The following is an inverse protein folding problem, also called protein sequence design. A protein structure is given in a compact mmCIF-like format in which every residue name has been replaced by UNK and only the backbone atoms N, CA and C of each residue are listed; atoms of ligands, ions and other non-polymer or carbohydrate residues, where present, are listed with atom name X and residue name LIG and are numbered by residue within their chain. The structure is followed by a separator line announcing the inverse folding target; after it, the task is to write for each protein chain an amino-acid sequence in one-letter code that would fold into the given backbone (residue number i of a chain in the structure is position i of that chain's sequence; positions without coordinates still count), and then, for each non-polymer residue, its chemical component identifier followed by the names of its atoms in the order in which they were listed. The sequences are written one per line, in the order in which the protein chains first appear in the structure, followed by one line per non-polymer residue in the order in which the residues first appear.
data_IF_335139643506
#
_entry.id   IF_335139643506
#
_cell.length_a   1.000
_cell.length_b   1.000
_cell.length_c   1.000
_cell.angle_alpha   90.00
_cell.angle_beta   90.00
_cell.angle_gamma   90.00
#
_symmetry.space_group_name_H-M   'P 1'
#
loop_
_entity.id
_entity.type
_entity.pdbx_description
1 polymer ?
#
# COMPACT_ATOMS: atom_id res chain seq x y z
N UNK A 1 55.88 9.27 15.32
CA UNK A 1 54.15 8.24 15.48
C UNK A 1 53.60 8.31 14.35
N UNK A 2 53.63 7.33 13.49
CA UNK A 2 53.21 7.38 12.46
C UNK A 2 51.60 7.86 12.45
N UNK A 3 50.71 8.71 11.54
CA UNK A 3 50.01 9.13 11.37
C UNK A 3 48.99 7.72 10.97
N UNK A 4 47.56 7.42 11.85
CA UNK A 4 47.08 6.43 10.75
C UNK A 4 46.14 6.65 9.59
N UNK A 5 46.67 6.27 8.57
CA UNK A 5 45.83 6.70 7.46
C UNK A 5 44.92 6.70 7.31
N UNK A 6 43.72 7.65 7.62
CA UNK A 6 42.10 7.32 7.17
C UNK A 6 41.78 6.53 6.27
N UNK A 7 41.97 7.16 5.11
CA UNK A 7 41.99 7.53 3.45
C UNK A 7 41.89 5.47 3.30
N UNK A 8 42.18 4.40 4.04
CA UNK A 8 42.28 3.12 3.51
C UNK A 8 40.93 2.95 4.38
N UNK A 9 39.98 3.45 4.86
CA UNK A 9 39.35 3.22 5.75
C UNK A 9 37.69 3.94 5.29
N UNK A 10 38.64 4.84 4.06
CA UNK A 10 37.31 5.36 3.76
C UNK A 10 36.44 5.08 2.91
N UNK A 11 37.22 4.18 1.60
CA UNK A 11 36.49 3.40 0.76
C UNK A 11 35.85 2.24 1.11
N UNK A 12 35.97 1.76 2.79
CA UNK A 12 35.35 0.79 3.06
C UNK A 12 34.03 1.25 4.00
N UNK A 13 34.14 2.45 4.53
CA UNK A 13 33.37 3.19 5.09
C UNK A 13 32.30 3.97 4.72
N UNK A 14 32.29 3.80 2.79
CA UNK A 14 31.70 4.69 1.96
C UNK A 14 30.53 3.32 1.46
N UNK A 15 31.42 2.77 1.48
CA UNK A 15 30.57 1.12 0.62
C UNK A 15 29.48 0.81 2.01
N UNK A 16 30.03 0.48 2.71
CA UNK A 16 29.12 0.31 4.47
C UNK A 16 28.19 1.43 4.39
N UNK A 17 28.21 2.65 4.21
CA UNK A 17 27.03 3.68 4.45
C UNK A 17 26.25 3.55 2.38
N UNK A 18 26.65 2.87 2.09
CA UNK A 18 25.84 2.83 0.66
C UNK A 18 24.98 1.64 0.72
N UNK A 19 25.55 0.33 1.45
CA UNK A 19 24.48 -0.77 1.79
C UNK A 19 23.83 -0.34 2.36
N UNK A 20 23.74 0.28 3.51
CA UNK A 20 23.21 0.82 4.78
C UNK A 20 21.87 1.63 3.88
N UNK A 21 22.70 2.27 3.00
CA UNK A 21 21.02 3.62 2.19
C UNK A 21 20.41 2.71 1.15
N UNK A 22 21.44 1.66 0.83
CA UNK A 22 20.22 0.70 -0.44
C UNK A 22 19.57 -0.29 0.65
N UNK A 23 20.05 -0.61 1.76
CA UNK A 23 18.48 -1.85 2.14
C UNK A 23 17.46 -0.93 2.87
N UNK A 24 17.62 0.21 3.66
CA UNK A 24 16.79 1.35 3.98
C UNK A 24 15.87 1.32 2.43
N UNK A 25 16.32 1.89 1.78
CA UNK A 25 15.57 2.63 0.65
C UNK A 25 15.25 1.19 0.01
N UNK A 26 15.56 0.28 -0.15
CA UNK A 26 14.67 -1.61 -0.49
C UNK A 26 13.65 -1.78 0.40
N UNK A 27 13.54 -1.83 1.54
CA UNK A 27 12.62 -1.93 3.17
C UNK A 27 11.61 -1.03 2.65
N UNK A 28 11.85 0.12 3.01
CA UNK A 28 11.01 1.57 2.69
C UNK A 28 10.14 1.34 1.07
N UNK A 29 10.75 0.86 -0.10
CA UNK A 29 10.09 0.26 -1.46
C UNK A 29 8.81 -0.61 -1.09
N UNK A 30 9.08 -1.60 -0.10
CA UNK A 30 8.33 -2.75 -0.48
C UNK A 30 6.87 -2.47 0.20
N UNK A 31 5.93 -2.77 -0.91
CA UNK A 31 4.33 -2.62 -0.62
C UNK A 31 4.08 -3.64 0.85
N UNK A 32 2.85 -3.35 1.51
CA UNK A 32 2.41 -4.16 2.53
C UNK A 32 2.31 -5.59 2.24
N UNK A 33 2.32 -6.47 2.92
CA UNK A 33 2.41 -7.62 3.15
C UNK A 33 0.67 -7.91 2.64
N UNK A 34 0.02 -7.83 1.69
CA UNK A 34 -1.42 -7.91 1.08
C UNK A 34 -2.06 -9.65 1.28
N UNK A 35 -3.00 -9.43 2.07
CA UNK A 35 -3.69 -10.69 2.07
C UNK A 35 -4.39 -11.01 0.78
N UNK A 36 -4.00 -12.18 -0.46
CA UNK A 36 -4.23 -11.76 -1.90
C UNK A 36 -5.98 -12.07 -1.95
N UNK A 37 -7.11 -13.29 -1.07
CA UNK A 37 -8.04 -13.21 -0.57
C UNK A 37 -9.14 -12.15 -0.69
N UNK A 38 -8.63 -11.13 0.95
CA UNK A 38 -9.64 -10.30 0.69
C UNK A 38 -9.09 -9.29 0.29
N UNK A 39 -8.07 -8.51 -0.06
CA UNK A 39 -7.51 -7.37 -0.99
C UNK A 39 -8.14 -7.56 -2.66
N UNK A 40 -8.23 -8.76 -3.09
CA UNK A 40 -8.92 -9.03 -4.71
C UNK A 40 -10.30 -9.09 -4.53
N UNK A 41 -11.06 -9.55 -3.15
CA UNK A 41 -12.30 -8.71 -3.08
C UNK A 41 -12.77 -7.82 -2.90
N UNK A 42 -11.93 -6.82 -2.04
CA UNK A 42 -12.31 -6.14 -1.59
C UNK A 42 -12.37 -4.62 -2.93
N UNK A 43 -11.00 -4.97 -3.47
CA UNK A 43 -10.35 -4.44 -4.57
C UNK A 43 -11.38 -4.23 -6.16
N UNK A 44 -12.36 -5.25 -6.24
CA UNK A 44 -13.66 -5.21 -6.89
C UNK A 44 -14.56 -3.94 -6.82
N UNK A 45 -15.07 -3.77 -5.66
CA UNK A 45 -16.03 -2.82 -5.08
C UNK A 45 -15.09 -1.37 -4.94
N UNK A 46 -13.96 -1.31 -4.55
CA UNK A 46 -13.17 -0.18 -4.76
C UNK A 46 -13.25 0.58 -5.84
N UNK A 47 -13.41 2.54 -6.10
CA UNK A 47 -13.38 3.01 -7.54
C UNK A 47 -11.80 3.34 -7.77
N UNK A 48 -10.82 3.18 -6.74
CA UNK A 48 -9.54 3.58 -7.51
C UNK A 48 -9.26 2.52 -8.25
N UNK A 49 -8.43 3.07 -9.64
CA UNK A 49 -7.46 2.12 -9.75
C UNK A 49 -6.32 2.82 -10.95
N UNK A 50 -4.87 2.05 -11.09
CA UNK A 50 -3.93 2.20 -11.68
C UNK A 50 -3.93 2.70 -13.14
N UNK A 51 -4.07 3.53 -13.67
CA UNK A 51 -3.84 3.47 -15.18
C UNK A 51 -2.76 3.75 -15.46
N UNK A 52 -2.26 3.25 -16.81
CA UNK A 52 -1.37 3.16 -17.70
C UNK A 52 -0.84 3.96 -18.70
N UNK A 53 0.01 5.10 -18.70
CA UNK A 53 -0.18 6.24 -19.51
C UNK A 53 1.88 6.08 -20.18
N UNK A 54 1.86 6.63 -21.48
CA UNK A 54 3.29 7.25 -21.65
C UNK A 54 4.54 7.69 -20.81
N UNK A 55 3.56 8.42 -19.44
CA UNK A 55 4.38 9.27 -18.35
C UNK A 55 4.48 8.11 -17.77
N UNK A 56 4.00 7.31 -17.40
CA UNK A 56 4.03 6.39 -15.82
C UNK A 56 2.62 6.21 -15.42
N UNK A 57 2.29 5.94 -14.40
CA UNK A 57 1.15 5.28 -13.64
C UNK A 57 0.26 6.91 -13.18
N UNK A 58 -1.36 6.73 -12.99
CA UNK A 58 -1.77 7.38 -12.57
C UNK A 58 -3.25 6.90 -11.83
N UNK A 59 -3.50 7.26 -10.58
CA UNK A 59 -4.79 7.11 -10.16
C UNK A 59 -5.79 7.45 -10.79
N UNK A 60 -6.90 6.85 -10.83
CA UNK A 60 -8.17 7.18 -11.42
C UNK A 60 -9.46 6.27 -10.63
N UNK A 61 -10.50 7.09 -10.69
CA UNK A 61 -11.78 7.17 -9.90
C UNK A 61 -12.57 5.99 -11.15
N UNK A 62 -13.40 5.11 -10.83
CA UNK A 62 -14.21 4.28 -11.64
C UNK A 62 -16.08 5.08 -11.64
N UNK A 63 -16.10 5.76 -10.62
CA UNK A 63 -17.44 6.36 -10.15
C UNK A 63 -17.21 8.02 -10.72
N UNK A 64 -15.66 9.02 -10.52
CA UNK A 64 -15.45 10.35 -10.44
C UNK A 64 -14.62 10.56 -12.03
N UNK A 65 -15.33 10.48 -12.97
CA UNK A 65 -14.33 11.06 -14.13
C UNK A 65 -13.03 12.29 -13.77
N UNK A 66 -13.55 13.36 -13.07
CA UNK A 66 -12.65 14.22 -13.41
C UNK A 66 -11.37 13.62 -11.93
N UNK A 67 -11.85 12.69 -11.09
CA UNK A 67 -10.63 12.31 -10.25
C UNK A 67 -9.65 11.77 -11.11
N UNK A 68 -8.52 12.60 -10.73
CA UNK A 68 -6.89 12.24 -11.19
C UNK A 68 -5.83 12.48 -10.60
N UNK A 69 -5.13 11.87 -9.72
CA UNK A 69 -3.97 11.99 -9.09
C UNK A 69 -2.56 11.33 -9.49
N UNK A 70 -2.05 12.08 -9.87
CA UNK A 70 -0.59 12.03 -10.84
C UNK A 70 0.80 12.11 -9.53
N UNK A 71 1.06 11.13 -8.83
CA UNK A 71 2.06 11.34 -7.99
C UNK A 71 3.53 10.70 -8.24
N UNK A 72 4.43 11.04 -7.79
CA UNK A 72 5.77 10.38 -8.34
C UNK A 72 5.65 8.76 -8.27
N UNK A 73 6.34 8.32 -9.14
CA UNK A 73 7.07 6.98 -9.25
C UNK A 73 7.57 6.58 -7.54
N UNK A 74 7.79 6.98 -6.87
CA UNK A 74 8.23 6.61 -5.61
C UNK A 74 7.35 6.82 -4.60
N UNK A 75 6.08 7.98 -5.38
CA UNK A 75 5.11 7.71 -3.81
C UNK A 75 3.67 7.12 -4.51
N UNK A 76 3.83 7.02 -5.36
CA UNK A 76 2.30 6.43 -6.03
C UNK A 76 1.81 5.05 -5.49
N UNK A 77 2.41 4.07 -4.96
CA UNK A 77 1.95 2.93 -4.56
C UNK A 77 1.61 3.50 -3.15
N UNK A 78 2.19 4.46 -2.29
CA UNK A 78 1.40 5.06 -1.03
C UNK A 78 0.37 5.92 -0.99
N UNK A 79 0.25 6.59 -1.99
CA UNK A 79 -1.20 7.16 -2.58
C UNK A 79 -2.42 6.79 -2.86
N UNK A 80 -1.87 5.51 -3.45
CA UNK A 80 -2.97 4.21 -3.88
C UNK A 80 -3.94 4.04 -2.55
N UNK A 81 -2.43 2.90 -2.16
CA UNK A 81 -2.64 2.46 -0.50
C UNK A 81 -3.72 3.74 0.40
N UNK A 82 -3.07 4.94 0.24
CA UNK A 82 -4.20 5.95 1.38
C UNK A 82 -5.45 5.43 0.92
N UNK A 83 -5.63 5.89 -0.17
CA UNK A 83 -6.81 6.20 -0.66
C UNK A 83 -7.84 5.12 -0.81
N UNK A 84 -7.14 3.86 -0.90
CA UNK A 84 -7.26 2.14 -0.41
C UNK A 84 -8.26 2.28 0.99
N UNK A 85 -7.61 2.41 2.12
CA UNK A 85 -7.55 2.52 3.12
C UNK A 85 -8.74 3.83 3.13
N UNK A 86 -8.56 4.82 2.82
CA UNK A 86 -9.78 5.53 3.30
C UNK A 86 -11.06 5.30 2.84
N UNK A 87 -11.02 5.06 1.79
CA UNK A 87 -12.03 3.85 1.09
C UNK A 87 -12.93 2.88 2.25
N UNK A 88 -11.69 2.37 2.39
CA UNK A 88 -12.04 1.19 3.77
C UNK A 88 -12.77 1.32 4.76
N UNK A 89 -12.51 2.32 5.40
CA UNK A 89 -12.72 2.98 6.69
C UNK A 89 -14.37 3.15 6.60
N UNK A 90 -14.40 3.94 5.31
CA UNK A 90 -16.04 4.39 4.91
C UNK A 90 -16.98 3.06 4.33
N UNK A 91 -16.42 2.31 4.00
CA UNK A 91 -17.50 1.53 3.06
C UNK A 91 -16.73 -0.20 3.79
N UNK A 92 -15.99 -0.23 4.44
CA UNK A 92 -15.76 -1.97 5.20
C UNK A 92 -16.40 -1.69 6.89
N UNK A 93 -17.02 -2.50 7.26
CA UNK A 93 -17.43 -2.84 8.50
C UNK A 93 -17.31 -4.19 8.69
N UNK A 94 -16.83 -4.89 9.98
CA UNK A 94 -16.43 -6.01 10.44
C UNK A 94 -18.10 -6.39 11.20
N UNK A 95 -18.53 -7.41 10.94
CA UNK A 95 -19.55 -8.02 11.69
C UNK A 95 -19.10 -9.72 11.96
N UNK A 96 -18.89 -9.84 13.18
CA UNK A 96 -18.42 -11.53 13.98
C UNK A 96 -17.49 -11.38 13.19
N UNK A 97 -17.57 -12.48 11.99
CA UNK A 97 -16.13 -13.23 11.25
C UNK A 97 -16.98 -12.66 9.80
N UNK A 98 -17.48 -11.92 8.99
CA UNK A 98 -18.23 -11.41 8.21
C UNK A 98 -17.22 -9.96 7.91
N UNK A 99 -16.53 -9.89 6.67
CA UNK A 99 -16.34 -8.34 6.21
C UNK A 99 -17.72 -8.04 5.21
N UNK A 100 -18.11 -6.73 6.20
CA UNK A 100 -19.31 -6.39 4.98
C UNK A 100 -18.67 -5.05 4.50
N UNK A 101 -19.30 -5.32 2.73
CA UNK A 101 -18.47 -4.51 1.83
C UNK A 101 -20.01 -3.67 1.28
N UNK A 102 -20.08 -1.75 1.96
CA UNK A 102 -20.99 -0.76 1.59
C UNK A 102 -20.78 -0.43 0.17
N UNK A 103 -22.42 0.12 -0.51
CA UNK A 103 -21.69 0.96 -1.47
C UNK A 103 -22.12 2.70 -0.69
N UNK A 104 -21.93 3.59 -1.80
CA UNK A 104 -22.08 5.03 -1.10
C UNK A 104 -23.09 5.24 -0.93
N UNK A 105 -24.15 4.52 -0.51
CA UNK A 105 -25.89 4.64 -0.25
C UNK A 105 -26.05 3.43 1.09
N UNK A 106 -24.91 3.08 1.91
CA UNK A 106 -24.65 2.25 3.22
C UNK A 106 -25.75 1.08 2.80
N UNK A 107 -25.85 0.45 1.58
CA UNK A 107 -26.34 -0.57 1.58
C UNK A 107 -25.39 -1.46 1.38
N UNK A 108 -25.70 -3.12 1.70
CA UNK A 108 -24.36 -4.39 1.43
C UNK A 108 -24.42 -4.53 0.22
N UNK A 109 -23.32 -4.04 -0.51
CA UNK A 109 -23.21 -4.89 -1.88
C UNK A 109 -22.71 -6.41 -2.02
N UNK A 110 -21.45 -6.77 -0.82
CA UNK A 110 -20.61 -7.90 -0.46
C UNK A 110 -20.61 -8.59 0.67
N UNK A 111 -20.56 -9.67 1.08
CA UNK A 111 -19.90 -10.38 2.16
C UNK A 111 -19.02 -11.24 2.14
N UNK A 112 -18.22 -11.31 3.00
CA UNK A 112 -16.95 -12.13 2.26
C UNK A 112 -16.78 -12.63 4.23
N UNK A 113 -16.89 -13.94 4.21
CA UNK A 113 -16.75 -14.83 5.65
C UNK A 113 -15.25 -14.76 6.02
N UNK A 114 -14.80 -14.75 7.17
CA UNK A 114 -12.98 -14.55 7.42
C UNK A 114 -12.86 -16.33 7.50
N UNK A 115 -11.95 -16.61 6.71
CA UNK A 115 -11.33 -17.93 6.82
C UNK A 115 -10.34 -17.96 7.72
N UNK A 116 -9.52 -17.24 7.61
CA UNK A 116 -8.11 -17.79 8.82
C UNK A 116 -7.98 -16.18 9.69
N UNK A 117 -7.08 -16.52 11.06
CA UNK A 117 -6.72 -15.05 11.70
C UNK A 117 -5.47 -14.36 10.45
N UNK A 118 -5.11 -14.35 9.84
CA UNK A 118 -4.21 -13.80 8.74
C UNK A 118 -5.17 -13.29 7.86
N UNK A 119 -5.96 -12.77 7.71
CA UNK A 119 -7.51 -12.47 7.00
C UNK A 119 -7.67 -11.72 7.67
N UNK A 120 -7.72 -11.47 9.38
CA UNK A 120 -8.51 -10.75 10.07
C UNK A 120 -7.23 -10.04 10.24
N UNK A 121 -6.45 -10.22 10.62
CA UNK A 121 -5.17 -9.32 11.27
C UNK A 121 -4.90 -8.07 9.89
N UNK A 122 -5.27 -9.29 8.34
CA UNK A 122 -4.82 -7.73 7.48
C UNK A 122 -5.46 -7.27 6.98
N UNK A 123 -7.08 -7.45 7.60
CA UNK A 123 -8.18 -6.21 7.48
C UNK A 123 -8.10 -5.32 8.76
N UNK A 124 -7.63 -5.48 9.77
CA UNK A 124 -7.53 -4.60 10.79
C UNK A 124 -6.12 -3.77 10.93
N UNK A 125 -5.11 -4.48 10.37
CA UNK A 125 -3.92 -3.92 9.88
C UNK A 125 -3.61 -2.80 8.82
N UNK A 126 -4.40 -3.39 7.64
CA UNK A 126 -4.28 -2.75 6.06
C UNK A 126 -5.42 -1.32 6.22
N UNK A 127 -6.75 -1.86 6.63
CA UNK A 127 -7.88 -0.97 6.52
C UNK A 127 -7.77 -0.04 7.90
N UNK A 128 -7.53 -0.41 9.05
CA UNK A 128 -7.72 -0.19 10.40
C UNK A 128 -9.26 0.40 10.88
N UNK A 129 -9.78 -1.18 10.35
CA UNK A 129 -11.27 -1.23 11.20
C UNK A 129 -11.58 -2.46 11.96
#
# INVERSE_FOLDING_TARGET
MKSKSWNKYLPMALFAAFIFASLVAFFQGKPASKNARVYKTVQQYSPYYLDKRFGGLTIKSKTDETFQEKPTNLSIFHEFERLEKEWGKKHLKMEANTLLIFDDNHTIQAKLPIKTAKELDFIHHYYGI
#
